data_IF_489770533876
#
_entry.id   IF_489770533876
#
_cell.length_a   1.000
_cell.length_b   1.000
_cell.length_c   1.000
_cell.angle_alpha   90.00
_cell.angle_beta   90.00
_cell.angle_gamma   90.00
#
_symmetry.space_group_name_H-M   'P 1'
#
loop_
_entity.id
_entity.type
_entity.pdbx_description
1 polymer ?
#
# COMPACT_ATOMS: atom_id res chain seq x y z
N UNK A 1 20.37 -20.22 -8.24
CA UNK A 1 19.19 -19.38 -7.97
C UNK A 1 19.33 -18.19 -8.43
N UNK A 2 18.31 -17.77 -9.24
CA UNK A 2 18.58 -16.20 -10.29
C UNK A 2 18.33 -15.26 -9.13
N UNK A 3 18.91 -14.35 -9.37
CA UNK A 3 18.72 -12.89 -8.52
C UNK A 3 18.30 -12.21 -9.55
N UNK A 4 17.62 -10.69 -8.91
CA UNK A 4 17.39 -9.68 -9.94
C UNK A 4 17.70 -8.27 -8.85
N UNK A 5 18.24 -7.31 -9.59
CA UNK A 5 18.85 -6.56 -8.78
C UNK A 5 17.58 -5.38 -8.89
N UNK A 6 17.32 -4.89 -7.60
CA UNK A 6 16.18 -3.97 -7.28
C UNK A 6 17.00 -2.88 -6.64
N UNK A 7 17.01 -2.22 -7.36
CA UNK A 7 17.62 -0.24 -7.09
C UNK A 7 19.66 -0.89 -6.78
N UNK A 8 20.22 -0.61 -5.80
CA UNK A 8 21.29 -1.02 -5.73
C UNK A 8 21.41 -3.05 -4.65
N UNK A 9 20.24 -3.25 -4.61
CA UNK A 9 20.33 -4.69 -3.87
C UNK A 9 20.03 -5.79 -4.63
N UNK A 10 21.04 -6.89 -4.55
CA UNK A 10 20.24 -7.93 -5.55
C UNK A 10 19.39 -8.74 -3.95
N UNK A 11 18.61 -9.27 -5.48
CA UNK A 11 17.28 -9.92 -4.48
C UNK A 11 16.75 -11.39 -5.60
N UNK A 12 16.86 -13.00 -4.09
CA UNK A 12 16.36 -13.79 -4.58
C UNK A 12 14.84 -13.51 -5.45
N UNK A 13 14.77 -13.79 -6.26
CA UNK A 13 13.60 -13.85 -7.03
C UNK A 13 12.25 -14.55 -6.71
N UNK A 14 12.62 -15.86 -5.86
CA UNK A 14 11.05 -16.12 -4.80
C UNK A 14 11.14 -15.35 -3.73
N UNK A 15 11.88 -14.25 -3.12
CA UNK A 15 11.62 -13.42 -2.26
C UNK A 15 10.84 -11.79 -3.11
N UNK A 16 10.97 -12.27 -3.82
CA UNK A 16 10.27 -10.82 -4.76
C UNK A 16 8.78 -11.27 -4.93
N UNK A 17 8.05 -9.80 -4.89
CA UNK A 17 6.62 -10.17 -5.27
C UNK A 17 6.91 -9.13 -6.48
N UNK A 18 5.91 -9.40 -7.36
CA UNK A 18 5.86 -9.17 -8.70
C UNK A 18 4.59 -8.66 -8.75
N UNK A 19 4.00 -6.89 -8.32
CA UNK A 19 3.17 -6.64 -8.31
C UNK A 19 2.79 -5.86 -9.61
N UNK A 20 1.91 -6.31 -10.48
CA UNK A 20 1.56 -5.94 -11.61
C UNK A 20 0.47 -4.86 -11.52
N UNK A 21 0.60 -3.63 -12.18
CA UNK A 21 -1.06 -2.92 -12.24
C UNK A 21 -1.40 -3.18 -13.46
N UNK A 22 -2.49 -4.03 -13.49
CA UNK A 22 -3.11 -4.54 -14.55
C UNK A 22 -3.74 -3.35 -15.46
N UNK A 23 -4.15 -2.43 -14.95
CA UNK A 23 -4.82 -1.82 -15.39
C UNK A 23 -5.52 -0.50 -14.60
N UNK A 24 -5.77 1.05 -15.13
CA UNK A 24 -6.24 2.25 -14.08
C UNK A 24 -7.66 2.12 -14.01
N UNK A 25 -8.37 1.30 -14.62
CA UNK A 25 -9.86 1.46 -14.73
C UNK A 25 -10.45 0.98 -12.74
N UNK A 26 -11.51 1.89 -12.48
CA UNK A 26 -11.76 2.36 -11.03
C UNK A 26 -13.38 2.75 -10.99
N UNK A 27 -14.02 1.74 -11.01
CA UNK A 27 -15.21 1.84 -9.79
C UNK A 27 -15.56 3.17 -8.80
N UNK A 28 -14.73 3.79 -8.52
CA UNK A 28 -14.84 4.84 -7.47
C UNK A 28 -13.65 6.15 -8.08
N UNK A 29 -13.76 7.13 -7.20
CA UNK A 29 -13.12 8.30 -7.45
C UNK A 29 -12.38 8.85 -6.15
N UNK A 30 -12.06 7.81 -5.05
CA UNK A 30 -11.16 8.49 -4.42
C UNK A 30 -10.61 10.47 -4.36
N UNK A 31 -10.67 11.05 -3.28
CA UNK A 31 -10.43 12.28 -3.36
C UNK A 31 -8.93 12.75 -3.18
N UNK A 32 -7.91 11.40 -2.67
CA UNK A 32 -6.94 11.71 -2.85
C UNK A 32 -5.92 10.79 -3.54
N UNK A 33 -6.96 9.80 -5.27
CA UNK A 33 -6.27 9.29 -5.68
C UNK A 33 -5.07 9.93 -7.33
N UNK A 34 -4.03 9.20 -7.40
CA UNK A 34 -3.11 10.08 -7.94
C UNK A 34 -3.16 9.41 -9.61
N UNK A 35 -4.09 8.51 -9.63
CA UNK A 35 -4.96 7.80 -11.26
C UNK A 35 -5.32 9.47 -11.65
N UNK A 36 -4.87 9.03 -13.31
CA UNK A 36 -5.72 10.64 -13.64
C UNK A 36 -7.08 9.81 -14.44
N UNK A 37 -7.70 10.46 -14.82
CA UNK A 37 -8.38 10.62 -16.00
C UNK A 37 -7.95 9.87 -17.38
N UNK A 38 -6.88 9.88 -17.79
CA UNK A 38 -6.25 9.46 -19.05
C UNK A 38 -5.76 8.06 -18.53
N UNK A 39 -5.16 7.98 -17.54
CA UNK A 39 -4.19 6.94 -16.90
C UNK A 39 -5.66 6.18 -17.25
N UNK A 40 -6.86 6.11 -16.64
CA UNK A 40 -7.91 4.97 -16.47
C UNK A 40 -8.18 4.27 -17.73
N UNK A 41 -7.84 4.96 -18.98
CA UNK A 41 -8.12 4.35 -20.05
C UNK A 41 -6.94 3.19 -20.63
N UNK A 42 -5.92 3.13 -19.53
CA UNK A 42 -4.87 2.39 -19.75
C UNK A 42 -5.13 0.69 -19.06
N UNK A 43 -4.63 0.01 -20.09
CA UNK A 43 -5.02 -1.63 -19.53
C UNK A 43 -4.12 -2.42 -20.02
N UNK A 44 -3.49 -3.14 -19.20
CA UNK A 44 -2.71 -3.97 -19.55
C UNK A 44 -3.63 -5.34 -20.66
N UNK A 45 -2.77 -5.80 -21.67
CA UNK A 45 -3.66 -6.92 -22.54
C UNK A 45 -3.32 -7.97 -21.39
N UNK A 46 -4.10 -8.71 -21.19
CA UNK A 46 -4.16 -10.07 -20.43
C UNK A 46 -2.35 -10.98 -20.78
N UNK A 47 -2.75 -10.93 -22.39
CA UNK A 47 -1.49 -11.75 -22.75
C UNK A 47 -0.09 -11.14 -22.38
N UNK A 48 -0.19 -9.56 -22.20
CA UNK A 48 1.29 -9.04 -21.48
C UNK A 48 1.54 -9.44 -20.43
N UNK A 49 0.01 -9.29 -19.55
CA UNK A 49 0.30 -9.53 -18.18
C UNK A 49 0.75 -11.24 -18.29
N UNK A 50 0.53 -11.73 -18.56
CA UNK A 50 0.77 -13.31 -18.71
C UNK A 50 2.57 -13.66 -18.84
N UNK A 51 3.01 -12.96 -20.11
CA UNK A 51 4.31 -12.91 -20.95
C UNK A 51 5.20 -12.50 -19.27
N UNK A 52 4.72 -11.58 -18.79
CA UNK A 52 6.08 -10.98 -17.86
C UNK A 52 5.53 -11.78 -16.49
N UNK A 53 4.24 -12.61 -15.73
CA UNK A 53 4.06 -13.19 -15.00
C UNK A 53 5.06 -14.69 -15.46
N UNK A 54 4.95 -15.38 -16.55
CA UNK A 54 5.87 -16.08 -16.97
C UNK A 54 7.04 -16.33 -16.85
N UNK A 55 7.72 -15.02 -17.02
CA UNK A 55 9.33 -14.77 -17.38
C UNK A 55 10.03 -14.55 -15.90
N UNK A 56 8.89 -13.45 -14.74
CA UNK A 56 9.28 -14.07 -13.63
C UNK A 56 9.50 -15.44 -12.91
N UNK A 57 8.39 -15.94 -13.41
CA UNK A 57 8.09 -17.34 -12.72
C UNK A 57 9.02 -18.19 -13.28
N UNK A 58 9.71 -18.53 -14.59
CA UNK A 58 11.06 -19.17 -14.91
C UNK A 58 12.28 -18.42 -14.22
N UNK A 59 12.15 -17.40 -13.60
CA UNK A 59 13.15 -16.71 -12.93
C UNK A 59 13.43 -16.94 -11.17
N UNK A 60 12.13 -17.76 -10.85
CA UNK A 60 11.75 -18.43 -9.34
C UNK A 60 10.63 -17.52 -8.66
N UNK A 61 10.67 -16.33 -9.31
CA UNK A 61 8.99 -15.81 -8.83
C UNK A 61 7.94 -16.64 -8.33
N UNK A 62 7.52 -16.20 -6.80
CA UNK A 62 6.79 -17.12 -6.26
C UNK A 62 5.63 -16.52 -5.66
N UNK A 63 5.83 -15.09 -5.74
CA UNK A 63 4.49 -14.16 -4.93
C UNK A 63 4.02 -13.23 -6.29
N UNK A 64 2.89 -12.81 -6.64
CA UNK A 64 2.36 -11.54 -7.23
C UNK A 64 1.62 -10.92 -6.53
N UNK A 65 1.44 -9.58 -7.53
CA UNK A 65 0.19 -8.89 -6.88
C UNK A 65 -0.18 -8.08 -7.81
N UNK A 66 -1.86 -8.25 -7.62
CA UNK A 66 -2.86 -7.15 -8.72
C UNK A 66 -2.99 -6.31 -7.86
N UNK A 67 -2.44 -4.51 -8.64
CA UNK A 67 -2.93 -3.96 -8.36
C UNK A 67 -3.47 -2.70 -9.52
N UNK A 68 -3.59 -1.29 -9.67
CA UNK A 68 -3.59 -0.33 -10.26
C UNK A 68 -5.02 0.33 -9.91
N UNK A 69 -5.89 0.44 -10.81
CA UNK A 69 -6.87 1.09 -10.20
C UNK A 69 -7.98 0.79 -9.15
N UNK A 70 -8.98 -0.40 -9.91
CA UNK A 70 -9.67 -1.40 -9.55
C UNK A 70 -9.25 -2.93 -9.63
N UNK A 71 -8.70 -3.69 -9.35
CA UNK A 71 -8.43 -5.33 -9.85
C UNK A 71 -9.94 -6.09 -10.25
N UNK A 72 -10.65 -6.17 -9.58
CA UNK A 72 -11.98 -6.83 -9.32
C UNK A 72 -12.95 -6.29 -10.29
N UNK A 73 -12.66 -4.96 -10.90
CA UNK A 73 -14.00 -4.98 -11.74
C UNK A 73 -13.43 -5.99 -13.09
N UNK A 74 -12.20 -6.44 -13.46
CA UNK A 74 -11.60 -6.08 -14.39
C UNK A 74 -12.17 -8.04 -14.62
N UNK A 75 -12.96 -8.00 -15.67
CA UNK A 75 -13.61 -9.84 -16.05
C UNK A 75 -12.02 -10.81 -15.79
N UNK A 76 -11.20 -10.24 -16.17
CA UNK A 76 -9.85 -11.39 -16.81
C UNK A 76 -9.55 -11.62 -15.28
N UNK A 77 -9.72 -10.76 -14.05
CA UNK A 77 -8.62 -11.17 -12.87
C UNK A 77 -8.92 -12.66 -12.39
N UNK A 78 -10.03 -13.28 -12.34
CA UNK A 78 -9.99 -14.83 -11.78
C UNK A 78 -9.34 -15.77 -12.40
N UNK A 79 -9.70 -15.76 -14.06
CA UNK A 79 -8.90 -16.45 -15.14
C UNK A 79 -7.62 -16.59 -14.38
N UNK A 80 -6.92 -14.97 -14.22
CA UNK A 80 -5.17 -14.64 -14.27
C UNK A 80 -5.07 -15.16 -13.02
N UNK A 81 -5.51 -14.98 -12.15
CA UNK A 81 -5.63 -15.59 -10.90
C UNK A 81 -5.52 -16.97 -11.12
N UNK A 82 -6.20 -17.92 -11.33
CA UNK A 82 -6.40 -19.41 -11.50
C UNK A 82 -5.06 -19.60 -12.52
N UNK A 83 -4.55 -18.83 -13.53
CA UNK A 83 -3.01 -19.19 -14.04
C UNK A 83 -2.33 -18.64 -13.37
N UNK A 84 -1.85 -17.86 -12.35
CA UNK A 84 -0.97 -17.86 -11.60
C UNK A 84 -0.76 -18.98 -10.24
N UNK A 85 -2.17 -19.64 -10.04
CA UNK A 85 -1.99 -20.20 -8.79
C UNK A 85 -1.40 -21.95 -9.08
N UNK A 86 -2.18 -22.14 -10.62
CA UNK A 86 -1.56 -23.47 -11.48
C UNK A 86 -0.26 -23.49 -12.03
N UNK A 87 0.75 -22.07 -11.92
CA UNK A 87 2.26 -22.19 -12.03
C UNK A 87 2.78 -22.25 -10.97
N UNK A 88 2.30 -22.36 -9.73
CA UNK A 88 3.10 -22.53 -8.76
C UNK A 88 3.18 -21.21 -7.91
N UNK A 89 2.89 -20.11 -8.42
CA UNK A 89 2.75 -18.58 -7.39
C UNK A 89 1.79 -19.26 -5.92
N UNK A 90 2.57 -19.44 -5.18
CA UNK A 90 2.54 -19.28 -3.87
C UNK A 90 1.47 -18.05 -2.99
N UNK A 91 2.12 -16.81 -3.21
CA UNK A 91 1.26 -16.21 -2.67
C UNK A 91 0.82 -15.39 -3.77
N UNK A 92 -0.88 -14.90 -3.77
CA UNK A 92 -1.59 -14.12 -5.10
C UNK A 92 -2.01 -13.03 -4.21
N UNK A 93 -1.70 -11.84 -4.16
CA UNK A 93 -2.28 -10.98 -3.54
C UNK A 93 -3.19 -9.79 -4.77
N UNK A 94 -4.24 -9.72 -4.06
CA UNK A 94 -4.93 -8.34 -4.95
C UNK A 94 -5.20 -7.11 -3.86
N UNK A 95 -4.17 -5.73 -4.03
CA UNK A 95 -5.19 -4.16 -3.60
C UNK A 95 -6.21 -4.47 -4.41
N UNK A 96 -7.11 -4.12 -3.19
CA UNK A 96 -8.85 -3.70 -3.97
C UNK A 96 -9.50 -2.89 -2.73
N UNK A 97 -10.13 -1.78 -3.45
CA UNK A 97 -10.82 -1.16 -3.01
C UNK A 97 -12.36 -1.70 -1.79
N UNK A 98 -12.18 -3.22 -2.14
CA UNK A 98 -12.96 -3.72 -1.68
C UNK A 98 -14.47 -3.86 -1.50
N UNK A 99 -14.81 -3.00 -2.62
CA UNK A 99 -16.28 -3.39 -2.69
C UNK A 99 -17.12 -4.67 -3.59
N UNK A 100 -16.45 -5.18 -4.28
CA UNK A 100 -16.77 -6.13 -5.00
C UNK A 100 -16.76 -7.42 -4.19
N UNK A 101 -15.94 -7.89 -2.84
CA UNK A 101 -16.46 -8.29 -2.06
C UNK A 101 -17.63 -8.65 -0.85
N UNK A 102 -18.53 -7.51 -1.15
CA UNK A 102 -19.63 -7.31 -0.71
C UNK A 102 -20.69 -8.27 -1.15
N UNK A 103 -20.34 -8.61 -2.08
CA UNK A 103 -20.80 -9.91 -3.42
C UNK A 103 -20.48 -11.40 -3.12
N UNK A 104 -21.35 -11.66 -2.15
CA UNK A 104 -20.80 -13.27 -1.36
C UNK A 104 -19.98 -14.29 -2.60
N UNK A 105 -20.78 -13.92 -3.30
CA UNK A 105 -20.19 -15.08 -4.65
C UNK A 105 -19.01 -14.64 -5.36
N UNK A 106 -19.01 -13.17 -5.45
CA UNK A 106 -17.27 -13.06 -6.30
C UNK A 106 -16.47 -13.43 -4.63
N UNK A 107 -17.09 -13.06 -3.97
CA UNK A 107 -16.15 -13.35 -2.56
C UNK A 107 -15.15 -14.72 -2.49
N UNK A 108 -16.49 -16.02 -2.39
CA UNK A 108 -15.74 -17.29 -2.52
C UNK A 108 -15.03 -17.52 -4.21
N UNK A 109 -15.35 -16.91 -5.17
CA UNK A 109 -15.08 -17.07 -6.38
C UNK A 109 -13.62 -16.72 -6.63
N UNK A 110 -13.30 -15.66 -5.86
CA UNK A 110 -12.23 -14.87 -5.18
C UNK A 110 -10.85 -15.74 -5.05
N UNK A 111 -11.78 -16.36 -3.97
CA UNK A 111 -10.90 -17.53 -2.68
C UNK A 111 -10.76 -18.69 -3.77
N UNK A 112 -11.96 -19.31 -4.13
CA UNK A 112 -11.43 -20.49 -5.21
C UNK A 112 -10.49 -20.63 -6.40
N UNK A 113 -10.52 -19.33 -6.77
CA UNK A 113 -9.69 -19.02 -7.53
C UNK A 113 -8.23 -19.20 -7.64
N UNK A 114 -7.92 -18.94 -5.87
CA UNK A 114 -6.50 -18.70 -5.69
C UNK A 114 -5.91 -17.25 -4.82
N UNK A 115 -6.93 -16.36 -4.82
CA UNK A 115 -6.62 -15.33 -3.99
C UNK A 115 -6.73 -15.74 -2.28
N UNK A 116 -5.10 -15.42 -2.08
CA UNK A 116 -5.02 -15.61 -0.53
C UNK A 116 -4.01 -14.81 0.22
N UNK A 117 -3.83 -13.25 -0.46
CA UNK A 117 -3.99 -12.35 0.13
C UNK A 117 -4.29 -11.34 -0.32
N UNK A 118 -5.40 -10.90 0.52
CA UNK A 118 -6.33 -9.88 0.14
C UNK A 118 -5.51 -8.45 1.26
N UNK A 119 -5.67 -7.15 0.25
CA UNK A 119 -5.18 -5.75 0.80
C UNK A 119 -6.24 -5.14 0.03
N UNK A 120 -6.72 -4.40 1.29
CA UNK A 120 -8.03 -3.33 1.10
C UNK A 120 -7.77 -2.34 2.13
N UNK A 121 -8.05 -1.04 1.07
CA UNK A 121 -8.07 0.33 1.63
C UNK A 121 -9.35 0.43 2.42
N UNK A 122 -9.00 0.94 3.54
CA UNK A 122 -10.00 1.47 4.71
C UNK A 122 -10.00 2.52 4.30
N UNK A 123 -10.95 3.50 4.63
CA UNK A 123 -11.16 5.13 3.89
C UNK A 123 -11.02 5.60 5.78
N UNK A 124 -12.67 4.98 6.31
CA UNK A 124 -12.31 5.63 7.59
C UNK A 124 -13.62 4.43 8.46
N UNK A 125 -14.05 4.67 9.54
CA UNK A 125 -15.04 4.08 10.22
C UNK A 125 -16.59 4.67 10.28
N UNK A 126 -17.41 5.71 9.87
CA UNK A 126 -17.85 6.60 9.48
C UNK A 126 -18.83 6.63 8.16
N UNK A 127 -19.77 6.06 7.85
CA UNK A 127 -20.22 6.60 6.71
C UNK A 127 -20.17 7.59 5.96
N UNK A 128 -20.14 8.90 6.75
CA UNK A 128 -20.19 10.46 5.77
C UNK A 128 -18.20 10.86 5.46
N UNK A 129 -17.52 10.43 6.33
CA UNK A 129 -16.39 10.38 6.25
C UNK A 129 -15.92 9.58 4.74
N UNK A 130 -16.31 8.03 5.21
CA UNK A 130 -16.28 7.33 4.15
C UNK A 130 -16.84 7.13 2.48
N UNK A 131 -17.52 8.04 2.51
CA UNK A 131 -18.26 8.33 1.24
C UNK A 131 -17.81 9.62 0.58
N UNK A 132 -17.06 10.46 1.52
CA UNK A 132 -16.63 12.07 1.13
C UNK A 132 -15.32 11.55 0.43
N UNK A 133 -14.50 10.57 1.02
CA UNK A 133 -13.55 10.57 0.58
C UNK A 133 -13.35 9.30 -0.57
N UNK A 134 -14.43 8.41 -0.63
CA UNK A 134 -14.35 7.50 -1.97
C UNK A 134 -15.13 7.96 -3.04
N UNK A 135 -15.97 8.99 -2.66
CA UNK A 135 -16.98 9.59 -3.64
C UNK A 135 -18.06 8.41 -4.14
N UNK A 136 -18.70 7.79 -3.34
CA UNK A 136 -19.66 6.30 -3.31
C UNK A 136 -20.40 5.91 -1.92
N UNK A 137 -21.56 6.24 -2.48
CA UNK A 137 -22.36 6.60 -0.97
C UNK A 137 -22.77 5.40 -0.67
N UNK A 138 -22.61 4.76 0.68
CA UNK A 138 -23.22 3.13 1.14
C UNK A 138 -22.00 2.30 1.37
N UNK A 139 -20.71 3.01 0.81
CA UNK A 139 -19.38 2.14 0.70
C UNK A 139 -18.97 1.83 1.79
N UNK A 140 -18.76 1.87 3.02
CA UNK A 140 -18.75 2.33 4.24
C UNK A 140 -19.75 0.36 4.59
N UNK A 141 -20.77 -0.04 4.27
CA UNK A 141 -21.45 -0.70 5.14
C UNK A 141 -21.05 -1.88 3.75
N UNK A 142 -20.85 -1.63 2.55
CA UNK A 142 -20.18 -2.54 1.21
C UNK A 142 -19.02 -2.95 2.01
N UNK A 143 -18.07 -2.32 2.10
CA UNK A 143 -17.01 -2.82 2.21
C UNK A 143 -16.81 -3.45 3.58
N UNK A 144 -17.60 -3.53 4.45
CA UNK A 144 -17.81 -4.14 6.08
C UNK A 144 -18.12 -5.13 5.57
N UNK A 145 -19.29 -5.53 4.58
CA UNK A 145 -19.83 -6.57 4.09
C UNK A 145 -18.92 -7.75 3.59
N UNK A 146 -18.01 -6.88 2.26
CA UNK A 146 -16.96 -7.78 2.19
C UNK A 146 -15.85 -8.33 3.30
N UNK A 147 -15.59 -7.51 3.93
CA UNK A 147 -14.64 -8.05 5.20
C UNK A 147 -15.13 -8.97 5.75
N UNK A 148 -16.60 -9.25 6.15
CA UNK A 148 -17.53 -10.32 6.86
C UNK A 148 -17.45 -11.28 6.21
N UNK A 149 -17.33 -11.63 4.22
CA UNK A 149 -17.78 -12.44 3.39
C UNK A 149 -15.99 -13.26 3.55
N UNK A 150 -14.83 -12.71 3.46
CA UNK A 150 -13.63 -13.16 3.55
C UNK A 150 -13.32 -13.62 4.85
N UNK A 151 -13.82 -12.73 5.63
CA UNK A 151 -13.82 -13.87 6.92
C UNK A 151 -14.30 -14.97 7.27
N UNK A 152 -15.17 -15.16 6.70
CA UNK A 152 -16.38 -16.39 6.72
C UNK A 152 -15.24 -17.63 5.56
N UNK A 153 -14.47 -16.87 5.33
CA UNK A 153 -13.78 -18.21 4.14
C UNK A 153 -12.42 -18.22 4.75
N UNK A 154 -11.97 -17.70 6.22
CA UNK A 154 -11.09 -18.09 6.64
C UNK A 154 -9.81 -16.73 6.12
N UNK A 155 -10.13 -15.79 5.21
CA UNK A 155 -9.12 -14.76 5.01
C UNK A 155 -9.48 -13.58 6.31
N UNK A 156 -7.72 -13.35 6.27
CA UNK A 156 -7.14 -12.60 7.08
C UNK A 156 -7.06 -10.98 6.13
N UNK A 157 -7.67 -9.78 5.83
CA UNK A 157 -7.18 -9.08 4.82
C UNK A 157 -6.48 -8.00 5.69
N UNK A 158 -5.17 -7.73 4.59
CA UNK A 158 -4.23 -6.12 5.35
C UNK A 158 -5.56 -5.38 4.86
N UNK A 159 -5.17 -4.19 6.12
CA UNK A 159 -5.81 -2.79 6.12
C UNK A 159 -4.89 -1.87 5.52
N UNK A 160 -4.87 -1.19 4.28
CA UNK A 160 -4.59 0.01 3.84
C UNK A 160 -5.25 0.98 4.01
N UNK A 161 -4.31 1.96 4.76
CA UNK A 161 -5.01 3.12 5.44
C UNK A 161 -4.06 4.78 5.13
N UNK A 162 -5.05 5.50 4.12
CA UNK A 162 -3.83 6.85 3.80
C UNK A 162 -4.31 8.08 4.91
N UNK A 163 -2.87 8.38 5.55
CA UNK A 163 -3.06 9.66 6.10
C UNK A 163 -2.88 10.82 5.39
N UNK A 164 -4.26 11.43 5.70
CA UNK A 164 -4.06 12.83 5.10
C UNK A 164 -5.10 13.48 5.67
N UNK A 165 -5.23 15.17 5.53
CA UNK A 165 -5.77 16.33 6.48
C UNK A 165 -7.18 16.43 7.31
N UNK A 166 -8.22 14.99 6.99
CA UNK A 166 -9.14 14.53 7.44
C UNK A 166 -8.80 13.26 8.02
N UNK A 167 -8.19 12.48 7.80
CA UNK A 167 -8.03 11.05 8.37
C UNK A 167 -7.06 11.08 9.48
N UNK A 168 -6.21 11.84 9.90
CA UNK A 168 -5.10 11.58 10.65
C UNK A 168 -5.70 11.57 11.76
N UNK A 169 -6.60 12.41 12.35
CA UNK A 169 -7.36 12.43 13.94
C UNK A 169 -8.19 11.24 13.78
N UNK A 170 -8.86 10.74 13.01
CA UNK A 170 -9.54 9.24 13.27
C UNK A 170 -8.75 7.90 12.92
N UNK A 171 -7.54 7.94 12.85
CA UNK A 171 -6.61 6.65 12.75
C UNK A 171 -6.90 5.96 13.38
N UNK A 172 -7.02 5.83 14.78
CA UNK A 172 -6.82 5.25 16.18
C UNK A 172 -8.50 4.41 15.97
N UNK A 173 -9.60 5.35 15.63
CA UNK A 173 -10.75 4.47 15.77
C UNK A 173 -10.98 3.87 14.31
N UNK A 174 -10.27 4.57 13.24
CA UNK A 174 -10.54 3.39 11.80
C UNK A 174 -9.49 2.11 12.58
N UNK A 175 -8.66 1.97 13.03
CA UNK A 175 -7.74 1.06 13.34
C UNK A 175 -8.81 -0.34 14.31
N UNK A 176 -9.58 0.86 15.35
CA UNK A 176 -10.68 -0.19 16.60
C UNK A 176 -11.58 -1.03 15.67
N UNK A 177 -12.35 -0.13 14.58
CA UNK A 177 -13.56 -0.40 13.99
C UNK A 177 -13.42 -1.72 13.21
N UNK A 178 -12.09 -1.65 11.94
CA UNK A 178 -11.71 -2.54 11.30
C UNK A 178 -11.25 -3.99 12.32
N UNK A 179 -9.86 -3.59 13.28
CA UNK A 179 -9.91 -4.50 13.93
C UNK A 179 -10.88 -5.49 14.94
N UNK A 180 -11.89 -5.05 15.21
CA UNK A 180 -13.19 -5.29 15.47
C UNK A 180 -14.36 -6.14 14.75
N UNK A 181 -13.46 -6.09 13.12
CA UNK A 181 -14.23 -7.11 12.00
C UNK A 181 -12.84 -7.85 11.82
N UNK A 182 -11.43 -8.35 12.20
CA UNK A 182 -11.07 -9.59 12.26
C UNK A 182 -9.74 -9.10 11.92
N UNK A 183 -9.57 -7.91 11.44
CA UNK A 183 -8.60 -7.55 10.79
C UNK A 183 -7.22 -6.85 11.99
N UNK A 184 -6.26 -7.87 11.54
CA UNK A 184 -5.11 -7.51 12.13
C UNK A 184 -4.00 -7.40 11.83
N UNK A 185 -3.47 -6.50 10.80
CA UNK A 185 -2.52 -5.94 10.44
C UNK A 185 -2.68 -4.64 9.11
N UNK A 186 -2.06 -3.58 9.47
CA UNK A 186 -2.20 -2.33 8.76
C UNK A 186 -1.31 -1.69 8.34
N UNK A 187 -1.24 -1.33 7.64
CA UNK A 187 -0.34 0.01 6.66
C UNK A 187 -1.07 1.21 6.90
N UNK A 188 -0.07 2.42 7.20
CA UNK A 188 -0.63 3.54 6.85
C UNK A 188 0.51 4.26 5.85
N UNK A 189 -0.26 4.57 5.48
CA UNK A 189 0.88 5.53 3.93
C UNK A 189 -0.05 6.88 3.67
N UNK A 190 1.30 7.36 3.79
CA UNK A 190 1.26 9.88 4.14
C UNK A 190 0.95 9.44 2.49
N UNK A 191 -0.43 10.72 2.06
CA UNK A 191 -0.94 10.81 1.35
C UNK A 191 0.11 11.35 0.13
N UNK A 192 -0.01 10.87 -1.26
CA UNK A 192 1.56 11.77 -2.16
C UNK A 192 0.51 12.70 -2.78
N UNK A 193 1.49 13.65 -2.92
CA UNK A 193 0.94 14.92 -4.48
C UNK A 193 2.01 14.61 -5.33
N UNK A 194 1.35 13.69 -6.38
CA UNK A 194 1.60 13.25 -7.54
C UNK A 194 0.46 13.26 -8.18
N UNK A 195 0.33 13.44 -9.90
CA UNK A 195 -0.47 13.29 -10.94
C UNK A 195 -1.74 14.07 -10.84
N UNK A 196 -2.87 13.22 -10.80
CA UNK A 196 -3.92 13.82 -10.62
C UNK A 196 -4.12 14.57 -8.96
N UNK A 197 -3.64 14.41 -7.96
CA UNK A 197 -3.56 14.68 -6.74
C UNK A 197 -2.80 15.77 -6.32
N UNK A 198 -1.66 16.18 -7.12
CA UNK A 198 -0.24 17.06 -7.21
C UNK A 198 -0.98 18.21 -6.92
N UNK A 199 -2.42 19.07 -7.21
CA UNK A 199 -2.52 20.16 -6.61
C UNK A 199 -3.25 20.31 -5.40
N UNK A 200 -3.72 19.17 -4.87
CA UNK A 200 -4.16 18.48 -3.67
C UNK A 200 -3.91 19.44 -1.93
N UNK A 201 -2.89 20.06 -2.12
CA UNK A 201 -2.11 20.38 -0.99
C UNK A 201 -2.38 20.69 0.06
N UNK A 202 -3.99 21.07 0.22
CA UNK A 202 -4.41 20.43 1.45
C UNK A 202 -4.55 19.16 2.29
N UNK A 203 -4.24 18.53 1.72
CA UNK A 203 -4.35 17.13 2.07
C UNK A 203 -3.34 16.37 2.86
N UNK A 204 -1.84 17.01 2.53
CA UNK A 204 -0.75 16.86 3.03
C UNK A 204 -0.40 17.64 4.04
N UNK A 205 -0.80 17.53 5.35
CA UNK A 205 -0.13 18.47 6.69
C UNK A 205 1.29 17.88 7.30
N UNK A 206 2.19 19.18 7.43
CA UNK A 206 2.80 18.47 8.38
C UNK A 206 3.00 17.18 9.42
N UNK A 207 4.18 16.26 9.57
CA UNK A 207 3.72 15.52 10.22
C UNK A 207 3.78 15.83 11.58
N UNK A 208 4.38 16.35 12.27
CA UNK A 208 3.93 16.93 13.68
C UNK A 208 2.85 17.32 13.97
N UNK A 209 1.85 17.74 12.95
CA UNK A 209 0.45 18.31 13.07
C UNK A 209 -0.34 17.06 13.28
N UNK A 210 -0.05 15.87 12.20
CA UNK A 210 -0.93 14.59 12.62
C UNK A 210 -0.05 13.49 13.16
N UNK A 211 1.18 13.99 14.16
CA UNK A 211 1.88 12.95 14.97
C UNK A 211 1.11 12.27 15.82
N UNK A 212 0.09 13.30 16.54
CA UNK A 212 -0.35 12.46 17.84
C UNK A 212 -1.45 11.35 17.55
N UNK A 213 -2.07 11.87 16.15
CA UNK A 213 -2.89 10.93 15.70
C UNK A 213 -2.30 9.38 15.18
N UNK A 214 -1.00 9.65 14.05
CA UNK A 214 -0.43 8.51 14.05
C UNK A 214 0.37 7.64 14.72
N UNK A 215 0.37 8.30 15.79
CA UNK A 215 0.73 7.15 17.60
C UNK A 215 -0.32 6.67 18.15
N UNK A 216 -1.41 7.52 17.82
CA UNK A 216 -2.75 7.39 19.03
C UNK A 216 -3.17 5.42 18.03
N UNK A 217 -3.20 5.48 17.13
CA UNK A 217 -3.38 4.39 15.88
C UNK A 217 -2.28 3.09 16.07
N UNK A 218 -0.67 3.79 16.59
CA UNK A 218 0.18 3.04 17.03
C UNK A 218 -0.59 2.23 18.66
N UNK A 219 -0.64 2.98 19.03
CA UNK A 219 -0.89 2.48 20.53
C UNK A 219 -2.56 1.79 20.92
N UNK A 220 -3.39 2.42 19.63
CA UNK A 220 -4.42 1.33 19.64
C UNK A 220 -4.39 -0.18 19.39
N UNK A 221 -3.45 -0.12 18.04
CA UNK A 221 -3.12 -1.22 17.43
C UNK A 221 -2.57 -2.16 18.65
N UNK A 222 -1.21 -1.84 19.41
CA UNK A 222 -0.91 -2.34 20.32
C UNK A 222 -1.80 -2.77 21.49
N UNK A 223 -2.71 -1.86 22.01
CA UNK A 223 -3.64 -2.48 22.86
C UNK A 223 -4.66 -3.55 22.24
N UNK A 224 -4.69 -3.70 21.09
CA UNK A 224 -5.93 -4.90 20.67
C UNK A 224 -5.15 -5.81 20.42
N UNK A 225 -3.80 -6.13 20.41
CA UNK A 225 -3.06 -6.94 20.11
C UNK A 225 -2.59 -7.18 17.75
N UNK A 226 -3.49 -5.79 17.56
CA UNK A 226 -2.71 -6.12 16.06
C UNK A 226 -2.06 -5.40 15.18
N UNK A 227 -1.44 -5.45 14.52
CA UNK A 227 0.05 -4.48 13.55
C UNK A 227 -0.29 -3.67 12.94
N UNK A 228 0.19 -2.28 13.64
CA UNK A 228 -0.14 -0.91 12.83
C UNK A 228 1.55 -0.73 12.48
N UNK A 229 1.78 0.01 11.10
CA UNK A 229 3.01 0.14 10.61
C UNK A 229 2.75 1.54 9.85
N UNK A 230 3.85 2.56 10.10
CA UNK A 230 3.46 3.28 8.73
C UNK A 230 5.04 2.67 8.05
N UNK A 231 4.76 3.24 6.52
CA UNK A 231 5.60 3.05 5.12
C UNK A 231 6.09 4.73 4.63
N UNK A 232 5.52 5.54 4.83
CA UNK A 232 6.44 6.49 4.27
C UNK A 232 6.81 7.39 4.91
N UNK A 233 6.63 7.49 6.53
CA UNK A 233 7.13 8.75 6.85
C UNK A 233 8.77 8.38 7.57
N UNK A 234 9.52 8.79 7.65
CA UNK A 234 11.06 8.51 8.11
C UNK A 234 11.07 8.08 9.95
N UNK A 235 11.57 7.00 10.55
CA UNK A 235 11.56 7.01 11.88
C UNK A 235 12.30 8.14 12.34
N UNK A 236 13.24 8.97 11.64
CA UNK A 236 13.45 9.70 13.02
C UNK A 236 12.31 11.19 12.94
N UNK A 237 10.98 11.07 12.09
CA UNK A 237 9.81 11.99 12.43
C UNK A 237 8.79 11.53 13.50
N UNK A 238 9.32 10.09 13.71
CA UNK A 238 8.06 9.61 14.85
C UNK A 238 8.80 8.89 16.30
N UNK A 239 9.70 9.79 16.59
CA UNK A 239 10.49 9.31 17.85
C UNK A 239 9.56 8.63 19.31
N UNK A 240 10.30 7.58 19.07
CA UNK A 240 9.78 6.80 20.54
C UNK A 240 8.91 5.62 19.63
N UNK A 241 8.46 5.46 18.67
CA UNK A 241 7.60 4.45 17.56
C UNK A 241 8.38 4.00 16.39
N UNK A 242 9.70 4.20 16.30
CA UNK A 242 10.59 3.44 15.23
C UNK A 242 10.55 2.15 14.99
N UNK A 243 9.91 1.70 16.03
CA UNK A 243 9.68 -0.19 15.61
C UNK A 243 8.39 -0.03 14.86
N UNK A 244 7.74 1.05 14.62
CA UNK A 244 6.44 1.09 13.98
C UNK A 244 6.48 1.47 12.80
N UNK A 245 7.46 1.85 12.07
CA UNK A 245 8.18 2.53 10.85
C UNK A 245 8.67 1.19 9.62
N UNK A 246 8.08 0.20 8.57
CA UNK A 246 8.58 -0.25 7.99
C UNK A 246 9.55 0.65 6.67
N UNK A 247 10.10 0.09 6.25
CA UNK A 247 11.31 0.42 5.31
C UNK A 247 10.30 -0.63 3.74
N UNK A 248 10.11 0.02 2.69
CA UNK A 248 9.36 -0.10 1.53
C UNK A 248 10.13 -1.27 0.99
N UNK A 249 11.90 -1.15 1.45
CA UNK A 249 12.88 -2.01 0.69
C UNK A 249 12.19 -3.83 1.48
N UNK A 250 11.76 -3.59 2.20
CA UNK A 250 11.73 -4.81 2.96
C UNK A 250 10.60 -5.81 2.51
N UNK A 251 9.58 -5.00 1.77
CA UNK A 251 8.47 -6.21 0.95
C UNK A 251 9.12 -6.39 -0.29
N UNK A 252 10.70 -5.89 -0.79
CA UNK A 252 11.02 -6.58 -2.40
C UNK A 252 10.37 -6.66 -3.14
N UNK A 253 9.40 -5.54 -3.49
CA UNK A 253 8.52 -5.12 -4.86
C UNK A 253 9.13 -4.82 -5.74
N UNK A 254 8.83 -5.41 -7.20
CA UNK A 254 9.28 -5.61 -8.68
C UNK A 254 7.84 -4.90 -8.79
N UNK A 255 7.80 -3.61 -8.98
CA UNK A 255 6.13 -3.00 -9.80
C UNK A 255 6.41 -3.15 -11.57
N UNK A 256 5.40 -3.55 -12.04
CA UNK A 256 5.20 -3.72 -13.12
C UNK A 256 3.45 -2.77 -13.90
N UNK A 257 4.16 -1.84 -14.36
CA UNK A 257 2.54 -1.04 -14.79
C UNK A 257 2.57 -0.94 -16.51
N UNK A 258 1.30 -0.68 -17.09
CA UNK A 258 1.60 -0.68 -18.86
C UNK A 258 2.60 0.43 -19.36
N UNK A 259 3.72 0.91 -18.72
CA UNK A 259 4.51 1.95 -18.76
C UNK A 259 6.12 1.65 -18.43
N UNK A 260 6.22 0.85 -17.26
CA UNK A 260 7.04 0.60 -16.99
C UNK A 260 7.50 -0.16 -15.91
N UNK A 261 9.09 -0.82 -15.66
CA UNK A 261 8.85 -1.72 -14.70
C UNK A 261 10.70 -0.70 -13.54
N UNK A 262 9.81 -0.73 -12.29
CA UNK A 262 10.92 -0.37 -10.89
C UNK A 262 10.52 -1.08 -9.43
N UNK A 263 11.50 -0.98 -8.88
CA UNK A 263 11.04 -1.24 -7.45
C UNK A 263 10.60 -0.60 -6.82
N UNK A 264 9.62 -1.17 -6.14
CA UNK A 264 8.89 0.32 -5.31
C UNK A 264 8.96 1.44 -5.16
N UNK A 265 10.42 1.48 -4.35
CA UNK A 265 11.13 2.93 -3.25
C UNK A 265 11.81 3.93 -4.70
N UNK A 266 11.50 2.96 -5.68
CA UNK A 266 12.00 3.73 -7.34
C UNK A 266 10.50 4.62 -7.59
N UNK A 267 9.12 4.38 -7.08
CA UNK A 267 8.58 5.05 -7.75
C UNK A 267 8.50 6.92 -7.76
N UNK A 268 7.67 6.61 -9.02
CA UNK A 268 7.90 8.23 -9.23
C UNK A 268 6.96 9.07 -8.27
N UNK A 269 5.86 8.29 -8.21
CA UNK A 269 4.98 8.59 -7.55
C UNK A 269 4.71 9.10 -6.05
N UNK A 270 5.66 8.70 -5.49
CA UNK A 270 6.70 8.94 -3.91
C UNK A 270 7.71 9.00 -4.01
N UNK A 271 8.48 9.63 -4.44
CA UNK A 271 9.95 9.60 -4.91
C UNK A 271 11.03 9.90 -3.03
N UNK A 272 11.62 9.46 -2.83
CA UNK A 272 12.45 9.56 -1.72
C UNK A 272 13.63 10.52 -1.88
N UNK A 273 14.11 11.41 -1.17
CA UNK A 273 15.40 11.76 -0.68
C UNK A 273 16.34 11.90 0.33
N UNK A 274 17.38 12.01 0.56
CA UNK A 274 17.62 12.09 1.86
C UNK A 274 18.11 13.82 1.70
N UNK A 275 17.75 14.71 2.55
CA UNK A 275 18.20 16.02 3.47
C UNK A 275 19.67 15.81 3.69
N UNK A 276 20.23 17.08 3.54
CA UNK A 276 21.85 17.75 4.04
C UNK A 276 22.12 17.07 5.17
N UNK A 277 21.24 17.23 6.12
CA UNK A 277 21.23 16.67 7.79
C UNK A 277 21.44 15.24 7.87
N UNK A 278 20.65 14.61 6.78
CA UNK A 278 20.95 13.51 6.68
C UNK A 278 22.00 12.21 6.84
N UNK A 279 23.21 13.26 6.45
CA UNK A 279 24.40 12.84 5.98
C UNK A 279 25.33 12.37 7.27
N UNK A 280 25.95 11.51 7.49
CA UNK A 280 26.15 10.32 8.89
C UNK A 280 24.83 9.99 9.74
N UNK A 281 23.91 9.75 9.45
CA UNK A 281 22.57 9.29 10.12
C UNK A 281 22.96 7.64 10.24
N UNK A 282 22.40 7.14 11.36
CA UNK A 282 22.89 5.74 11.36
C UNK A 282 21.83 4.89 10.37
N UNK A 283 20.29 5.73 10.46
CA UNK A 283 19.82 4.91 9.69
C UNK A 283 20.04 5.72 7.70
N UNK A 284 20.68 6.00 7.55
CA UNK A 284 21.08 6.31 5.93
C UNK A 284 21.57 5.03 5.57
N UNK A 285 21.30 4.93 4.17
CA UNK A 285 21.61 3.34 3.17
C UNK A 285 21.19 2.26 3.54
N UNK A 286 20.68 2.29 4.93
CA UNK A 286 20.47 0.92 5.79
C UNK A 286 18.73 0.80 5.80
N UNK A 287 18.10 1.36 7.03
CA UNK A 287 16.69 1.11 7.07
C UNK A 287 15.64 2.18 6.60
N UNK A 288 16.24 3.27 6.14
CA UNK A 288 15.44 4.55 5.44
C UNK A 288 15.76 5.38 4.28
N UNK A 289 15.20 5.14 3.65
CA UNK A 289 14.64 5.73 2.42
C UNK A 289 14.80 6.87 2.31
N UNK A 290 14.86 8.12 3.39
CA UNK A 290 14.84 9.59 3.39
C UNK A 290 13.42 9.87 3.57
N UNK A 291 13.43 10.64 3.30
CA UNK A 291 11.86 11.94 3.22
C UNK A 291 11.42 12.03 1.76
N UNK A 292 9.92 11.59 1.61
CA UNK A 292 9.65 11.77 0.05
C UNK A 292 9.90 13.59 -0.45
N UNK A 293 9.67 13.64 -1.81
CA UNK A 293 10.79 14.61 -1.93
C UNK A 293 9.38 15.76 -1.88
N UNK A 294 8.06 15.22 -2.63
CA UNK A 294 6.73 16.44 -2.42
C UNK A 294 6.70 17.17 -0.95
N UNK A 295 7.18 16.21 0.37
CA UNK A 295 7.02 16.66 1.54
C UNK A 295 8.09 17.46 1.64
N UNK A 296 9.36 16.91 1.46
CA UNK A 296 10.17 18.32 1.44
C UNK A 296 10.35 19.44 0.21
N UNK A 297 10.44 19.75 -0.59
CA UNK A 297 9.57 20.96 -1.59
C UNK A 297 8.37 21.39 -0.63
N UNK A 298 7.18 20.88 -0.30
CA UNK A 298 6.51 21.73 0.95
C UNK A 298 7.07 22.53 2.09
N UNK A 299 7.21 21.48 2.81
CA UNK A 299 7.81 21.57 4.36
C UNK A 299 9.32 21.78 4.71
N UNK A 300 10.51 21.52 3.65
CA UNK A 300 11.54 21.69 3.97
C UNK A 300 11.76 20.64 5.04
N UNK A 301 12.68 20.25 5.99
CA UNK A 301 13.59 19.47 6.31
C UNK A 301 13.43 19.89 7.92
N UNK A 302 12.86 20.91 8.32
CA UNK A 302 12.51 21.29 9.46
C UNK A 302 12.29 19.78 10.49
N UNK A 303 11.42 19.02 9.95
CA UNK A 303 11.21 17.86 10.97
C UNK A 303 11.65 16.54 11.25
N UNK A 304 13.24 16.66 10.27
CA UNK A 304 14.01 15.33 9.89
C UNK A 304 14.32 15.89 11.51
N UNK A 305 14.66 14.79 11.99
CA UNK A 305 16.06 14.64 13.25
C UNK A 305 16.72 13.57 13.04
N UNK A 306 18.22 13.65 12.41
CA UNK A 306 18.75 12.22 12.12
C UNK A 306 19.55 11.95 13.19
N UNK A 307 19.75 10.55 13.26
CA UNK A 307 19.99 9.99 14.44
C UNK A 307 21.62 9.94 14.69
N UNK A 308 22.53 10.62 14.73
CA UNK A 308 24.14 10.21 15.01
C UNK A 308 24.65 8.89 15.72
N UNK A 309 25.86 7.98 15.44
CA UNK A 309 25.68 7.29 16.12
C UNK A 309 27.24 8.25 17.15
N UNK A 310 27.12 8.10 18.68
CA UNK A 310 28.18 8.68 19.30
C UNK A 310 29.45 8.37 18.91
N UNK A 311 30.28 9.40 19.27
CA UNK A 311 32.06 8.94 18.29
C UNK A 311 32.30 8.62 19.70
N UNK A 312 32.64 7.10 19.38
CA UNK A 312 33.49 6.43 20.05
C UNK A 312 33.13 4.96 20.72
N UNK A 313 31.88 4.22 19.99
CA UNK A 313 31.23 2.79 20.77
C UNK A 313 31.91 2.03 18.90
#
# INVERSE_FOLDING_TARGET
MSAIRLGETWVDWADVVVDVMIGYECNVQCDYCSITDEMRQENMATAAVIAQLRAARARGATKVSFGGGEPTIRRGLLPLVRWCRDRGYRSIKVASNGLMYAYRSFAEEASDAGINAFHISFMAHTDALYERIMGKPGALQLVTQGVRHLAALGHKPVGELIIKSDTWMHLADIVEYWAGLGIDTFNLWLVSLSDRNKDNLASLLPVSEMRDGICAAFERGTALGVTVRSRHIPRCMLPGYEAHVADLREDKVLVITPRSTFALWESRISPNTYADKCAGCRYQHGVCLGVRRDYLERYGDAEVRPEYLAEGT
#
